data_IF_896314109855
#
_entry.id   IF_896314109855
#
_cell.length_a   1.000
_cell.length_b   1.000
_cell.length_c   1.000
_cell.angle_alpha   90.00
_cell.angle_beta   90.00
_cell.angle_gamma   90.00
#
_symmetry.space_group_name_H-M   'P 1'
#
loop_
_entity.id
_entity.type
_entity.pdbx_description
1 polymer ?
#
# COMPACT_ATOMS: atom_id res chain seq x y z
N UNK A 1 -5.63 -21.02 -9.29
CA UNK A 1 -4.97 -19.39 -10.15
C UNK A 1 -4.08 -18.38 -9.02
N UNK A 2 -3.47 -17.75 -9.34
CA UNK A 2 -2.56 -17.61 -8.71
C UNK A 2 -3.30 -15.93 -8.27
N UNK A 3 -3.37 -15.82 -7.50
CA UNK A 3 -4.45 -14.14 -6.84
C UNK A 3 -3.30 -13.02 -6.56
N UNK A 4 -2.89 -12.28 -6.28
CA UNK A 4 -2.25 -10.92 -6.79
C UNK A 4 -2.93 -9.74 -5.89
N UNK A 5 -2.24 -8.85 -5.17
CA UNK A 5 -2.91 -7.64 -4.60
C UNK A 5 -1.75 -6.90 -4.69
N UNK A 6 -1.89 -5.78 -5.80
CA UNK A 6 -0.53 -4.84 -5.83
C UNK A 6 -1.47 -3.86 -4.92
N UNK A 7 -0.60 -3.60 -3.96
CA UNK A 7 -1.22 -2.72 -2.78
C UNK A 7 -0.11 -1.27 -2.55
N UNK A 8 -0.56 -0.27 -2.56
CA UNK A 8 0.28 0.81 -2.12
C UNK A 8 -0.38 1.89 -0.79
N UNK A 9 0.01 2.45 -0.19
CA UNK A 9 -0.59 3.15 1.04
C UNK A 9 0.24 4.42 1.34
N UNK A 10 -0.39 5.71 1.56
CA UNK A 10 0.12 7.09 2.39
C UNK A 10 -0.19 6.86 3.83
N UNK A 11 0.30 7.30 4.58
CA UNK A 11 0.84 7.21 5.41
C UNK A 11 0.78 8.52 6.86
N UNK A 12 0.11 8.42 7.84
CA UNK A 12 0.80 9.63 8.42
C UNK A 12 2.09 9.92 9.41
N UNK A 13 2.72 9.19 9.05
CA UNK A 13 4.31 8.90 9.48
C UNK A 13 4.50 7.58 8.66
N UNK A 14 6.33 7.26 9.38
CA UNK A 14 7.01 6.48 8.82
C UNK A 14 7.29 4.99 9.45
N UNK A 15 6.36 4.86 10.43
CA UNK A 15 5.71 3.92 11.46
C UNK A 15 4.91 3.28 11.76
N UNK A 16 4.52 2.54 11.69
CA UNK A 16 2.52 1.93 12.07
C UNK A 16 2.47 1.86 13.39
N UNK A 17 3.24 1.72 14.26
CA UNK A 17 3.03 1.97 15.88
C UNK A 17 2.60 3.40 16.21
N UNK A 18 2.89 4.39 15.49
CA UNK A 18 2.12 5.67 15.99
C UNK A 18 1.32 6.48 14.71
N UNK A 19 1.93 5.71 13.44
CA UNK A 19 1.17 6.17 12.19
C UNK A 19 0.06 5.42 11.99
N UNK A 20 -0.90 5.88 11.00
CA UNK A 20 -1.87 5.33 10.36
C UNK A 20 -2.25 5.72 8.91
N UNK A 21 -2.93 4.94 8.39
CA UNK A 21 -3.38 4.81 6.88
C UNK A 21 -4.14 6.15 6.25
N UNK A 22 -3.73 6.80 5.36
CA UNK A 22 -4.34 8.14 4.93
C UNK A 22 -5.06 8.02 3.38
N UNK A 23 -4.22 7.31 3.01
CA UNK A 23 -4.81 6.46 1.76
C UNK A 23 -4.66 4.64 1.38
N UNK A 24 -5.13 4.08 0.78
CA UNK A 24 -5.14 2.82 0.03
C UNK A 24 -5.41 2.93 -1.38
N UNK A 25 -4.33 2.15 -1.96
CA UNK A 25 -5.04 1.52 -3.52
C UNK A 25 -4.56 0.22 -3.55
N UNK A 26 -5.31 -0.72 -4.37
CA UNK A 26 -5.44 -1.89 -4.24
C UNK A 26 -5.65 -2.71 -5.21
N UNK A 27 -5.12 -3.11 -6.09
CA UNK A 27 -5.29 -3.53 -7.85
C UNK A 27 -5.26 -5.32 -7.23
N UNK A 28 -6.58 -5.88 -7.83
CA UNK A 28 -6.60 -7.01 -7.93
C UNK A 28 -5.60 -7.51 -9.26
N UNK A 29 -5.35 -9.02 -9.43
CA UNK A 29 -4.00 -9.32 -10.77
C UNK A 29 -4.46 -10.67 -10.34
N UNK A 30 -4.34 -11.39 -11.61
CA UNK A 30 -4.26 -13.12 -11.91
C UNK A 30 -3.42 -13.54 -12.18
N UNK A 31 -2.43 -12.92 -12.85
CA UNK A 31 -0.98 -12.73 -13.46
C UNK A 31 -0.69 -12.26 -14.65
N UNK A 32 -2.13 -12.18 -15.32
CA UNK A 32 -2.03 -11.61 -16.90
C UNK A 32 -2.88 -10.00 -16.93
N UNK A 33 -3.77 -9.68 -16.10
CA UNK A 33 -4.88 -8.65 -16.37
C UNK A 33 -5.48 -8.20 -14.82
N UNK A 34 -5.45 -7.00 -14.79
CA UNK A 34 -6.31 -6.29 -13.56
C UNK A 34 -7.77 -6.88 -13.08
N UNK A 35 -8.18 -7.42 -12.24
CA UNK A 35 -9.80 -8.15 -12.44
C UNK A 35 -10.57 -7.28 -11.17
N UNK A 36 -9.86 -6.53 -10.27
CA UNK A 36 -10.62 -5.64 -9.73
C UNK A 36 -9.92 -4.76 -9.03
N UNK A 37 -10.29 -3.70 -8.29
CA UNK A 37 -9.73 -1.90 -8.01
C UNK A 37 -10.31 -1.48 -7.09
N UNK A 38 -9.47 -0.84 -6.20
CA UNK A 38 -10.08 -0.38 -4.75
C UNK A 38 -9.09 0.54 -4.47
N UNK A 39 -9.70 2.07 -4.46
CA UNK A 39 -8.88 3.16 -4.25
C UNK A 39 -9.46 4.20 -3.41
N UNK A 40 -8.90 4.69 -2.24
CA UNK A 40 -9.79 5.77 -1.97
C UNK A 40 -8.76 6.15 -0.22
N UNK A 41 -8.84 7.84 -0.52
CA UNK A 41 -8.50 8.04 0.77
C UNK A 41 -9.12 7.77 2.26
N UNK A 42 -8.89 7.52 3.72
CA UNK A 42 -9.21 7.25 4.55
C UNK A 42 -8.77 8.46 5.37
N UNK A 43 -9.76 8.53 6.64
CA UNK A 43 -9.78 9.44 8.08
C UNK A 43 -8.64 9.03 8.67
N UNK A 44 -7.27 9.23 9.07
CA UNK A 44 -6.52 8.29 9.70
C UNK A 44 -7.07 8.65 11.52
N UNK A 45 -8.32 9.32 11.70
CA UNK A 45 -8.31 9.65 12.71
C UNK A 45 -7.37 10.37 14.14
N UNK A 46 -6.53 10.92 13.35
CA UNK A 46 -5.39 12.07 13.78
C UNK A 46 -4.83 13.10 12.80
N UNK A 47 -4.12 13.73 13.11
CA UNK A 47 -3.49 15.19 12.69
C UNK A 47 -2.33 14.60 11.94
N UNK A 48 -3.03 15.11 10.50
CA UNK A 48 -0.96 14.71 9.30
C UNK A 48 -0.28 15.38 9.49
N UNK A 49 1.25 15.28 10.16
CA UNK A 49 2.01 16.32 9.97
C UNK A 49 2.36 16.81 8.93
N UNK A 50 2.70 17.92 8.95
CA UNK A 50 2.84 18.75 8.10
C UNK A 50 4.03 18.34 7.22
N UNK A 51 5.04 17.77 7.48
CA UNK A 51 6.48 17.40 6.62
C UNK A 51 5.87 16.06 5.57
N UNK A 52 4.75 15.26 6.38
CA UNK A 52 4.36 14.07 5.02
C UNK A 52 3.08 14.73 4.48
N UNK A 53 2.07 16.01 4.74
CA UNK A 53 1.24 16.49 3.61
C UNK A 53 2.16 17.10 2.40
N UNK A 54 3.91 17.57 2.73
CA UNK A 54 4.44 18.00 2.32
C UNK A 54 5.42 16.87 0.77
N UNK A 55 5.02 15.56 1.63
CA UNK A 55 5.54 14.27 0.79
C UNK A 55 4.21 13.71 -0.06
N UNK A 56 3.32 13.70 0.65
CA UNK A 56 2.27 12.86 -0.13
C UNK A 56 1.06 13.75 -0.85
N UNK A 57 1.24 15.46 -0.38
CA UNK A 57 -0.04 16.33 -1.12
C UNK A 57 -1.07 16.10 0.23
N UNK A 58 -1.27 14.72 0.99
CA UNK A 58 -2.52 14.93 2.08
C UNK A 58 -2.71 15.95 2.86
N UNK A 59 -3.73 16.81 2.66
CA UNK A 59 -4.06 17.21 3.76
C UNK A 59 -5.30 16.66 5.02
N UNK A 60 -5.29 16.87 6.54
CA UNK A 60 -6.26 16.69 7.04
C UNK A 60 -7.68 17.14 6.11
N UNK A 61 -7.98 18.25 5.82
CA UNK A 61 -8.86 18.68 5.26
C UNK A 61 -9.32 17.66 4.05
N UNK A 62 -8.71 17.09 3.24
CA UNK A 62 -9.00 15.66 1.92
C UNK A 62 -9.54 14.95 2.87
N UNK A 63 -9.26 14.40 4.04
CA UNK A 63 -9.32 13.04 4.70
C UNK A 63 -10.45 13.44 5.88
N UNK A 64 -10.87 14.64 5.88
CA UNK A 64 -11.71 14.46 7.20
C UNK A 64 -13.17 14.00 6.85
N UNK A 65 -14.23 13.59 5.50
CA UNK A 65 -14.99 13.44 5.36
C UNK A 65 -14.64 11.93 4.42
N UNK A 66 -13.47 11.76 4.41
CA UNK A 66 -12.98 9.96 3.99
C UNK A 66 -13.50 9.06 4.70
N UNK A 67 -13.56 7.88 4.41
CA UNK A 67 -13.97 6.27 5.32
C UNK A 67 -12.93 6.48 5.85
N UNK A 68 -13.37 6.16 7.74
CA UNK A 68 -12.08 5.44 8.41
C UNK A 68 -12.04 4.40 7.99
N UNK A 69 -10.66 3.90 8.83
CA UNK A 69 -10.28 2.32 8.25
C UNK A 69 -11.58 1.09 8.54
N UNK A 70 -12.21 1.13 9.56
CA UNK A 70 -12.62 0.34 10.62
C UNK A 70 -14.08 0.16 8.81
N UNK A 71 -14.45 1.43 8.33
CA UNK A 71 -15.49 1.44 7.34
C UNK A 71 -15.11 1.07 5.92
N UNK A 72 -13.62 0.58 5.99
CA UNK A 72 -13.67 -0.32 4.67
C UNK A 72 -12.36 -1.35 5.07
N UNK A 73 -12.52 -1.85 6.02
CA UNK A 73 -11.61 -3.03 6.76
C UNK A 73 -12.09 -4.72 6.19
N UNK A 74 -13.65 -4.17 6.26
CA UNK A 74 -14.31 -6.29 5.86
C UNK A 74 -14.02 -5.97 4.37
N UNK A 75 -14.20 -4.89 2.88
CA UNK A 75 -14.21 -5.15 2.06
C UNK A 75 -12.51 -5.68 2.05
N UNK A 76 -11.80 -4.75 2.15
CA UNK A 76 -10.41 -4.98 2.17
C UNK A 76 -9.80 -6.64 2.59
N UNK A 77 -10.37 -6.78 3.30
CA UNK A 77 -10.39 -8.95 3.92
C UNK A 77 -10.61 -9.22 2.83
N UNK A 78 -12.03 -9.28 2.39
CA UNK A 78 -12.64 -9.99 1.17
C UNK A 78 -11.78 -9.80 -0.21
N UNK A 79 -11.43 -8.94 -0.74
CA UNK A 79 -10.89 -8.40 -1.78
C UNK A 79 -9.44 -8.87 -1.93
N UNK A 80 -8.94 -9.34 -0.75
CA UNK A 80 -7.25 -9.67 -0.96
C UNK A 80 -7.39 -11.07 -0.44
N UNK A 81 -8.57 -11.79 -0.02
CA UNK A 81 -8.52 -13.03 0.58
C UNK A 81 -7.99 -13.83 -0.67
N UNK A 82 -7.64 -14.94 -0.22
CA UNK A 82 -6.75 -15.78 -0.95
C UNK A 82 -5.18 -15.33 -1.62
N UNK A 83 -4.96 -14.01 -1.49
CA UNK A 83 -4.23 -13.31 -2.73
C UNK A 83 -2.97 -13.13 -1.84
N UNK A 84 -1.80 -12.81 -2.49
CA UNK A 84 -0.54 -12.41 -2.27
C UNK A 84 -0.37 -11.10 -2.19
N UNK A 85 -0.29 -10.68 -1.36
CA UNK A 85 0.16 -9.12 -0.76
C UNK A 85 1.54 -8.41 -1.84
N UNK A 86 1.19 -7.94 -2.76
CA UNK A 86 2.70 -7.17 -3.44
C UNK A 86 2.78 -5.74 -3.42
N UNK A 87 3.71 -5.23 -2.86
CA UNK A 87 4.18 -3.98 -2.57
C UNK A 87 5.58 -3.47 -2.48
N UNK A 88 5.78 -2.38 -3.50
CA UNK A 88 7.37 -2.11 -3.50
C UNK A 88 7.77 -0.87 -2.15
N UNK A 89 8.69 -2.24 -1.48
CA UNK A 89 8.88 -2.39 -0.07
C UNK A 89 7.63 -3.02 0.49
N UNK A 90 7.50 -3.99 0.51
CA UNK A 90 6.14 -4.48 1.80
C UNK A 90 5.81 -4.67 2.75
N UNK A 91 7.12 -4.42 3.44
CA UNK A 91 7.39 -4.35 5.07
C UNK A 91 6.82 -3.05 5.35
N UNK A 92 6.64 -2.12 4.52
CA UNK A 92 6.21 -0.95 5.19
C UNK A 92 4.71 -0.74 5.04
N UNK A 93 4.26 -1.22 3.87
CA UNK A 93 2.92 -1.57 3.80
C UNK A 93 1.56 -2.42 4.71
N UNK A 94 2.48 -3.47 4.53
CA UNK A 94 2.08 -4.54 5.39
C UNK A 94 1.95 -4.02 6.44
N UNK A 95 3.13 -3.76 7.21
CA UNK A 95 2.92 -3.65 8.98
C UNK A 95 1.87 -2.09 9.11
N UNK A 96 1.58 -1.44 7.88
CA UNK A 96 0.40 -0.29 8.55
C UNK A 96 -1.06 -1.66 8.66
N UNK A 97 -1.49 -2.46 7.69
CA UNK A 97 -1.82 -3.00 7.37
C UNK A 97 -2.39 -4.06 8.57
N UNK A 98 -1.85 -4.55 9.16
CA UNK A 98 -1.40 -5.27 10.18
C UNK A 98 -1.92 -4.55 11.38
N UNK A 99 -0.82 -2.92 11.56
CA UNK A 99 -1.60 -2.45 12.74
C UNK A 99 -2.96 -1.83 12.90
N UNK A 100 -3.63 -1.16 11.77
CA UNK A 100 -4.99 -0.82 12.13
C UNK A 100 -5.90 -1.94 11.91
N UNK A 101 -5.33 -3.09 11.11
CA UNK A 101 -6.37 -4.41 11.98
C UNK A 101 -6.25 -4.87 13.00
N UNK A 102 -5.00 -5.15 13.83
CA UNK A 102 -4.73 -5.41 14.81
C UNK A 102 -5.87 -4.72 16.08
N UNK A 103 -5.38 -3.11 15.44
CA UNK A 103 -6.50 -2.08 16.35
C UNK A 103 -7.89 -2.30 16.06
N UNK A 104 -8.89 -2.93 15.20
CA UNK A 104 -10.31 -3.51 15.28
C UNK A 104 -9.96 -5.17 15.61
N UNK A 105 -9.11 -5.90 16.17
CA UNK A 105 -8.72 -7.18 16.94
C UNK A 105 -8.82 -8.19 16.00
N UNK A 106 -8.61 -8.33 14.68
CA UNK A 106 -8.67 -8.83 13.59
C UNK A 106 -6.58 -9.03 13.17
N UNK A 107 -6.70 -10.23 12.92
CA UNK A 107 -5.00 -10.70 12.79
C UNK A 107 -5.01 -11.05 11.16
N UNK A 108 -4.61 -9.85 11.23
CA UNK A 108 -4.17 -9.88 9.23
C UNK A 108 -3.39 -10.23 8.46
N UNK A 109 -3.43 -11.60 7.76
CA UNK A 109 -2.46 -12.25 7.44
C UNK A 109 -2.35 -13.05 6.03
N UNK A 110 -1.54 -12.21 5.42
CA UNK A 110 -1.07 -12.89 3.69
C UNK A 110 0.14 -12.94 3.55
N UNK A 111 0.46 -13.99 2.54
CA UNK A 111 1.77 -13.69 1.60
C UNK A 111 2.18 -12.83 1.27
N UNK A 112 3.50 -12.66 1.27
CA UNK A 112 3.79 -11.32 0.59
C UNK A 112 5.18 -11.64 -0.70
N UNK A 113 5.36 -10.40 -1.53
CA UNK A 113 5.96 -10.48 -2.76
C UNK A 113 6.21 -8.91 -2.09
N UNK A 114 7.97 -8.74 -2.36
CA UNK A 114 8.14 -7.55 -2.23
C UNK A 114 8.88 -6.89 -3.27
N UNK A 115 8.58 -6.55 -4.42
CA UNK A 115 9.11 -5.67 -5.58
C UNK A 115 10.77 -5.75 -5.31
N UNK A 116 11.16 -4.74 -4.77
CA UNK A 116 12.34 -4.19 -4.20
C UNK A 116 13.16 -5.73 -4.10
N UNK A 117 12.72 -6.45 -3.20
CA UNK A 117 13.13 -7.33 -2.83
C UNK A 117 13.61 -8.46 -3.86
N UNK A 118 12.48 -8.70 -4.83
CA UNK A 118 12.82 -9.75 -6.06
C UNK A 118 13.25 -8.95 -6.96
N UNK A 119 13.44 -7.63 -7.53
CA UNK A 119 14.02 -7.09 -8.73
C UNK A 119 15.23 -7.18 -8.01
N UNK A 120 16.18 -7.08 -6.87
CA UNK A 120 17.49 -7.42 -6.89
C UNK A 120 18.24 -8.68 -7.14
N UNK A 121 16.99 -9.74 -6.64
CA UNK A 121 17.49 -10.97 -7.54
C UNK A 121 17.16 -11.52 -8.72
N UNK A 122 16.81 -10.46 -9.18
CA UNK A 122 16.45 -10.73 -10.92
C UNK A 122 16.84 -9.94 -11.56
N UNK A 123 17.17 -8.78 -11.33
CA UNK A 123 17.76 -7.72 -12.00
C UNK A 123 19.27 -6.77 -11.22
N UNK A 124 20.25 -7.85 -10.84
CA UNK A 124 21.02 -7.43 -10.21
C UNK A 124 21.99 -6.37 -10.46
N UNK A 125 22.94 -5.67 -9.95
CA UNK A 125 23.67 -4.29 -9.88
C UNK A 125 23.30 -2.89 -10.46
N UNK A 126 21.92 -3.38 -9.99
CA UNK A 126 21.67 -1.50 -10.51
C UNK A 126 21.68 -0.44 -9.32
N UNK A 127 22.01 0.75 -9.88
CA UNK A 127 21.89 1.59 -8.83
C UNK A 127 21.20 2.14 -8.00
N UNK A 128 20.15 1.80 -8.04
CA UNK A 128 19.10 2.29 -7.27
C UNK A 128 17.64 1.25 -7.59
N UNK A 129 16.89 0.56 -6.62
CA UNK A 129 15.95 -0.20 -6.87
C UNK A 129 14.89 0.56 -6.27
N UNK A 130 14.28 2.01 -6.38
CA UNK A 130 13.25 2.88 -5.96
C UNK A 130 12.29 2.68 -7.47
N UNK A 131 11.05 2.73 -7.26
CA UNK A 131 10.02 2.41 -8.18
C UNK A 131 10.48 3.30 -9.50
N UNK A 132 10.91 4.47 -9.54
CA UNK A 132 10.67 5.65 -10.44
C UNK A 132 12.19 4.93 -11.20
N UNK A 133 13.57 4.99 -10.20
CA UNK A 133 14.55 4.42 -10.89
C UNK A 133 14.54 2.93 -11.74
N UNK A 134 13.67 2.32 -11.05
CA UNK A 134 13.94 0.86 -11.99
C UNK A 134 12.92 1.07 -13.45
N UNK A 135 11.53 1.51 -13.01
CA UNK A 135 10.80 1.90 -14.32
C UNK A 135 11.61 2.77 -14.94
N UNK A 136 12.28 3.85 -15.35
CA UNK A 136 13.15 4.21 -15.77
C UNK A 136 14.55 3.23 -16.41
N UNK A 137 14.80 2.54 -15.78
CA UNK A 137 16.01 1.24 -16.34
C UNK A 137 15.43 0.39 -16.96
N UNK A 138 14.50 0.27 -16.69
CA UNK A 138 13.03 -0.96 -17.70
C UNK A 138 12.23 -0.34 -19.07
N UNK A 139 12.47 1.02 -19.22
CA UNK A 139 12.36 1.48 -20.18
C UNK A 139 10.66 1.02 -19.76
N UNK A 140 10.21 1.79 -18.56
CA UNK A 140 8.59 1.78 -18.20
C UNK A 140 8.49 3.08 -17.79
N UNK A 141 6.94 3.94 -18.76
CA UNK A 141 6.64 5.35 -18.64
C UNK A 141 5.52 5.13 -17.14
N UNK A 142 5.95 5.82 -16.09
CA UNK A 142 5.28 6.28 -15.06
C UNK A 142 3.90 7.03 -15.80
N UNK A 143 2.88 7.18 -15.58
CA UNK A 143 1.70 7.86 -16.02
C UNK A 143 1.08 8.61 -14.57
N UNK A 144 1.36 9.79 -13.99
CA UNK A 144 1.15 10.41 -12.87
C UNK A 144 -0.39 10.76 -13.65
#
# INVERSE_FOLDING_TARGET
MNKYCIIDVETTGTNAHDGRITEVAIYCHDGENVTDEFSTLVNPEQRIPYRITQLTGITDRMVADAPRFCEIARKIVEMTAGATFVAHNAAFDYSFFRSEFARLGYDYQRERLCTVRLSRKLIPGKPSYSLGNLCQTLGLEINN
#
